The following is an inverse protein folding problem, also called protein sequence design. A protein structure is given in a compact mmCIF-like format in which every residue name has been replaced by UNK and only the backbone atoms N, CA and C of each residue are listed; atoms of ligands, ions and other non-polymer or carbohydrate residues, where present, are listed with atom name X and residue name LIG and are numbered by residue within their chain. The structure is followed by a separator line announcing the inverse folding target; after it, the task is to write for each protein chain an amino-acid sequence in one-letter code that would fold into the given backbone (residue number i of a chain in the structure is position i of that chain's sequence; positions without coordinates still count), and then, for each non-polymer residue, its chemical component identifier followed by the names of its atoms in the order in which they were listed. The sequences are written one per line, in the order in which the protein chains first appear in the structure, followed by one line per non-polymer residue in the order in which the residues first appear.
data_IF_733284519202
#
_entry.id   IF_733284519202
#
_cell.length_a   1.000
_cell.length_b   1.000
_cell.length_c   1.000
_cell.angle_alpha   90.00
_cell.angle_beta   90.00
_cell.angle_gamma   90.00
#
_symmetry.space_group_name_H-M   'P 1'
#
loop_
_entity.id
_entity.type
_entity.pdbx_description
1 polymer ?
#
# COMPACT_ATOMS: atom_id res chain seq x y z
N UNK A 1 80.98 -14.06 -15.99
CA UNK A 1 81.34 -13.05 -14.88
C UNK A 1 79.97 -11.88 -15.25
N UNK A 2 79.76 -11.52 -14.37
CA UNK A 2 78.25 -10.73 -14.21
C UNK A 2 78.36 -9.21 -14.76
N UNK A 3 77.28 -8.61 -14.80
CA UNK A 3 77.50 -7.17 -14.28
C UNK A 3 76.21 -6.45 -15.57
N UNK A 4 74.79 -6.59 -15.05
CA UNK A 4 74.07 -5.19 -14.80
C UNK A 4 73.62 -4.22 -15.93
N UNK A 5 72.29 -4.25 -15.66
CA UNK A 5 71.34 -2.78 -14.83
C UNK A 5 71.05 -1.72 -15.93
N UNK A 6 70.08 -1.26 -15.60
CA UNK A 6 69.58 0.39 -15.70
C UNK A 6 68.92 0.31 -17.14
N UNK A 7 67.95 1.13 -17.35
CA UNK A 7 66.74 2.17 -15.72
C UNK A 7 65.88 2.99 -17.05
N UNK A 8 64.36 2.96 -16.21
CA UNK A 8 63.65 3.96 -16.49
C UNK A 8 62.67 4.78 -17.77
N UNK A 9 61.97 4.18 -17.80
CA UNK A 9 60.76 5.10 -18.14
C UNK A 9 60.72 6.16 -19.13
N UNK A 10 59.86 6.40 -20.56
CA UNK A 10 59.12 7.59 -20.29
C UNK A 10 57.96 7.27 -20.83
N UNK A 11 57.08 8.15 -19.84
CA UNK A 11 55.69 8.01 -20.02
C UNK A 11 55.18 8.92 -21.26
N UNK A 12 54.38 8.68 -22.35
CA UNK A 12 53.66 9.39 -22.99
C UNK A 12 52.49 8.84 -23.18
N UNK A 13 51.31 10.21 -22.73
CA UNK A 13 50.16 10.40 -22.56
C UNK A 13 49.26 9.27 -23.91
N UNK A 14 48.56 8.55 -23.70
CA UNK A 14 47.48 8.15 -24.35
C UNK A 14 45.82 9.07 -23.67
N UNK A 15 45.71 9.68 -24.34
CA UNK A 15 44.38 10.62 -24.51
C UNK A 15 43.30 9.12 -25.12
N UNK A 16 42.35 8.97 -24.20
CA UNK A 16 41.89 7.92 -25.06
C UNK A 16 40.35 8.34 -24.63
N UNK A 17 39.50 9.10 -25.57
CA UNK A 17 38.59 9.35 -25.57
C UNK A 17 37.00 8.44 -25.36
N UNK A 18 36.22 8.93 -24.11
CA UNK A 18 35.42 9.15 -23.06
C UNK A 18 34.12 8.37 -24.78
N UNK A 19 34.12 7.42 -24.67
CA UNK A 19 32.92 7.29 -25.50
C UNK A 19 31.98 7.05 -24.86
N UNK A 20 30.98 8.06 -24.47
CA UNK A 20 29.57 8.18 -23.90
C UNK A 20 28.71 7.44 -24.38
N UNK A 21 28.71 6.13 -24.43
CA UNK A 21 27.20 5.70 -24.28
C UNK A 21 26.06 6.32 -24.83
N UNK A 22 25.49 6.46 -25.88
CA UNK A 22 24.25 7.43 -25.48
C UNK A 22 23.09 5.86 -25.57
N UNK A 23 22.90 6.55 -24.36
CA UNK A 23 21.51 5.61 -23.76
C UNK A 23 20.19 6.02 -24.13
N UNK A 24 19.66 5.45 -25.30
CA UNK A 24 18.27 5.83 -25.34
C UNK A 24 18.07 6.30 -24.54
N UNK A 25 17.05 7.41 -24.37
CA UNK A 25 16.26 8.55 -23.12
C UNK A 25 14.74 7.31 -23.51
N UNK A 26 14.78 6.60 -22.82
CA UNK A 26 13.22 6.05 -23.37
C UNK A 26 12.45 6.82 -22.66
N UNK A 27 11.26 7.27 -23.75
CA UNK A 27 10.06 8.52 -23.08
C UNK A 27 9.44 8.01 -21.73
N UNK A 28 9.47 7.61 -20.67
CA UNK A 28 8.75 8.03 -19.89
C UNK A 28 7.22 7.92 -20.24
N UNK A 29 6.83 6.82 -21.04
CA UNK A 29 5.37 6.64 -21.03
C UNK A 29 4.62 6.53 -19.63
N UNK A 30 3.75 7.07 -19.56
CA UNK A 30 2.48 6.91 -18.14
C UNK A 30 3.34 7.28 -16.95
N UNK A 31 3.47 8.73 -16.74
CA UNK A 31 3.81 9.51 -15.52
C UNK A 31 2.13 10.50 -15.42
N UNK A 32 1.15 9.71 -16.18
CA UNK A 32 -0.55 10.20 -15.25
C UNK A 32 -1.48 9.27 -15.89
N UNK A 33 -1.51 8.33 -15.77
CA UNK A 33 -2.75 7.35 -15.98
C UNK A 33 -3.55 7.51 -14.81
N UNK A 34 -3.96 8.93 -14.79
CA UNK A 34 -5.29 9.47 -13.85
C UNK A 34 -5.31 9.05 -12.28
N UNK A 35 -4.73 9.95 -11.51
CA UNK A 35 -4.74 9.70 -9.57
C UNK A 35 -5.56 8.27 -9.53
N UNK A 36 -4.36 7.96 -9.23
CA UNK A 36 -4.62 6.10 -9.15
C UNK A 36 -6.02 5.87 -7.59
N UNK A 37 -5.53 5.20 -7.04
CA UNK A 37 -6.61 4.03 -5.79
C UNK A 37 -6.55 5.07 -5.17
N UNK A 38 -6.32 6.20 -5.21
CA UNK A 38 -6.24 7.67 -4.04
C UNK A 38 -7.65 7.66 -3.93
N UNK A 39 -8.40 8.17 -5.14
CA UNK A 39 -9.55 8.94 -5.44
C UNK A 39 -10.55 8.03 -4.86
N UNK A 40 -10.70 6.87 -5.77
CA UNK A 40 -12.29 5.98 -5.86
C UNK A 40 -11.90 5.36 -4.66
N UNK A 41 -10.88 4.51 -4.15
CA UNK A 41 -10.55 3.56 -3.17
C UNK A 41 -11.11 3.81 -1.89
N UNK A 42 -10.87 5.25 -1.14
CA UNK A 42 -11.53 5.61 0.39
C UNK A 42 -13.32 5.97 0.16
N UNK A 43 -13.84 6.08 -1.52
CA UNK A 43 -15.14 6.08 -1.50
C UNK A 43 -15.42 4.35 -1.25
N UNK A 44 -14.79 3.48 -1.83
CA UNK A 44 -15.38 2.37 -1.92
C UNK A 44 -15.09 1.98 -0.72
N UNK A 45 -14.16 2.15 0.47
CA UNK A 45 -13.28 1.81 1.48
C UNK A 45 -15.16 2.10 2.47
N UNK A 46 -15.80 3.69 2.68
CA UNK A 46 -16.23 4.35 3.09
C UNK A 46 -17.84 3.32 2.61
N UNK A 47 -18.01 3.01 1.88
CA UNK A 47 -19.29 3.04 1.74
C UNK A 47 -19.45 0.66 2.11
N UNK A 48 -18.35 0.41 2.36
CA UNK A 48 -18.04 -0.90 2.97
C UNK A 48 -18.25 -0.94 3.93
N UNK A 49 -18.06 -0.02 5.02
CA UNK A 49 -17.63 0.05 6.40
C UNK A 49 -19.20 0.76 7.13
N UNK A 50 -20.33 1.10 6.26
CA UNK A 50 -21.47 1.20 6.45
C UNK A 50 -22.03 -0.03 6.83
N UNK A 51 -21.86 -0.93 5.73
CA UNK A 51 -22.48 -2.37 6.49
C UNK A 51 -21.45 -3.70 7.04
N UNK A 52 -20.38 -3.04 7.49
CA UNK A 52 -19.35 -3.92 7.87
C UNK A 52 -19.66 -3.97 9.54
N UNK A 53 -20.35 -5.13 9.65
CA UNK A 53 -20.45 -6.00 10.92
C UNK A 53 -19.27 -6.54 11.61
N UNK A 54 -18.10 -5.51 11.44
CA UNK A 54 -17.29 -5.87 12.07
C UNK A 54 -17.34 -6.77 13.70
N UNK A 55 -16.39 -7.90 14.07
CA UNK A 55 -16.59 -9.26 15.06
C UNK A 55 -15.52 -8.22 15.87
N UNK A 56 -16.46 -8.39 17.47
CA UNK A 56 -15.73 -7.78 18.28
C UNK A 56 -14.23 -8.45 18.86
N UNK A 57 -13.45 -7.86 18.85
CA UNK A 57 -11.88 -8.12 19.32
C UNK A 57 -11.96 -9.04 20.78
N UNK A 58 -11.70 -9.74 20.86
CA UNK A 58 -11.15 -10.99 21.86
C UNK A 58 -10.09 -10.85 21.39
N UNK A 59 -9.10 -10.60 23.12
CA UNK A 59 -7.49 -11.50 23.11
C UNK A 59 -6.44 -10.50 22.14
N UNK A 60 -5.64 -11.34 22.03
CA UNK A 60 -4.56 -10.91 21.15
C UNK A 60 -4.73 -11.39 19.68
N UNK A 61 -5.71 -12.56 19.65
CA UNK A 61 -5.87 -12.91 18.74
C UNK A 61 -5.99 -12.31 17.11
N UNK A 62 -6.75 -11.03 17.41
CA UNK A 62 -6.91 -9.98 16.42
C UNK A 62 -5.21 -9.17 15.86
N UNK A 63 -4.26 -9.81 16.36
CA UNK A 63 -3.32 -9.03 16.33
C UNK A 63 -2.78 -8.98 14.58
N UNK A 64 -2.69 -8.77 13.78
CA UNK A 64 -2.22 -8.46 12.22
C UNK A 64 -2.82 -9.37 11.61
N UNK A 65 -4.51 -9.19 11.38
CA UNK A 65 -5.05 -9.92 10.29
C UNK A 65 -5.09 -9.61 9.07
N UNK A 66 -4.75 -10.05 7.78
CA UNK A 66 -5.28 -9.43 6.67
C UNK A 66 -5.89 -10.60 5.86
N UNK A 67 -6.77 -10.52 4.93
CA UNK A 67 -7.78 -10.81 3.94
C UNK A 67 -8.06 -9.81 3.27
N UNK A 68 -7.59 -10.25 2.01
CA UNK A 68 -7.50 -9.93 -0.23
C UNK A 68 -8.22 -10.53 -0.67
N UNK A 69 -9.46 -9.78 -1.01
CA UNK A 69 -10.30 -10.52 -2.20
C UNK A 69 -10.12 -10.48 -3.68
N UNK A 70 -10.48 -11.02 -4.08
CA UNK A 70 -10.93 -10.23 -6.10
C UNK A 70 -12.06 -9.74 -5.46
N UNK A 71 -12.42 -8.73 -6.11
CA UNK A 71 -13.73 -7.84 -6.41
C UNK A 71 -14.13 -7.85 -8.05
N UNK A 72 -15.02 -8.08 -8.46
CA UNK A 72 -15.46 -7.56 -9.71
C UNK A 72 -16.70 -6.61 -9.46
N UNK A 73 -16.95 -5.69 -10.72
CA UNK A 73 -17.91 -5.08 -10.40
C UNK A 73 -18.32 -4.43 -11.87
N UNK A 74 -19.42 -4.19 -12.00
CA UNK A 74 -20.17 -4.34 -13.17
C UNK A 74 -19.90 -2.24 -13.34
N UNK A 75 -20.60 -1.52 -14.57
CA UNK A 75 -20.77 -0.21 -14.70
C UNK A 75 -21.27 0.27 -13.62
N UNK A 76 -22.62 -0.13 -13.09
CA UNK A 76 -23.92 0.44 -12.18
C UNK A 76 -23.38 0.46 -10.75
N UNK A 77 -22.04 -0.86 -10.29
CA UNK A 77 -21.03 -0.53 -9.24
C UNK A 77 -21.96 -2.17 -8.44
N UNK A 78 -22.49 -2.75 -9.27
CA UNK A 78 -23.08 -4.30 -8.71
C UNK A 78 -21.87 -5.14 -8.46
N UNK A 79 -21.53 -6.05 -8.06
CA UNK A 79 -20.81 -7.60 -7.93
C UNK A 79 -21.06 -7.97 -9.40
N UNK A 80 -20.15 -7.84 -9.63
CA UNK A 80 -20.31 -9.10 -11.05
C UNK A 80 -19.46 -10.71 -11.01
N UNK A 81 -20.42 -11.23 -10.07
CA UNK A 81 -19.83 -12.47 -9.27
C UNK A 81 -19.75 -12.72 -7.79
N UNK A 82 -19.57 -13.57 -6.94
CA UNK A 82 -18.96 -13.91 -6.19
C UNK A 82 -17.75 -13.50 -5.86
N UNK A 83 -17.73 -12.43 -4.50
CA UNK A 83 -15.94 -12.25 -4.30
C UNK A 83 -15.18 -13.28 -3.67
N UNK A 84 -13.92 -13.69 -4.33
CA UNK A 84 -13.20 -14.63 -3.70
C UNK A 84 -11.89 -14.24 -2.63
N UNK A 85 -11.57 -14.97 -2.09
CA UNK A 85 -10.63 -15.14 -0.98
C UNK A 85 -9.30 -15.56 -1.75
N UNK A 86 -8.04 -14.38 -1.48
CA UNK A 86 -6.59 -14.40 -2.69
C UNK A 86 -5.94 -15.49 -1.50
N UNK A 87 -5.04 -16.24 -1.87
CA UNK A 87 -4.00 -16.75 -1.64
C UNK A 87 -3.04 -16.19 -0.71
N UNK A 88 -3.03 -15.01 -1.19
CA UNK A 88 -1.96 -13.67 -0.04
C UNK A 88 -2.89 -13.76 1.44
N UNK A 89 -4.22 -13.86 1.18
CA UNK A 89 -4.77 -13.70 2.72
C UNK A 89 -3.91 -14.92 3.93
N UNK A 90 -4.03 -14.10 5.20
CA UNK A 90 -3.47 -14.88 6.44
C UNK A 90 -4.18 -16.48 6.54
N UNK A 91 -3.86 -17.19 6.84
CA UNK A 91 -5.20 -18.56 7.32
C UNK A 91 -5.61 -17.99 8.37
N UNK A 92 -6.79 -18.31 7.94
CA UNK A 92 -7.96 -18.18 9.21
C UNK A 92 -8.18 -19.56 10.30
N UNK A 93 -7.30 -19.18 11.04
CA UNK A 93 -6.69 -20.15 11.71
C UNK A 93 -7.70 -20.21 13.06
N UNK A 94 -7.86 -19.20 13.62
CA UNK A 94 -8.91 -19.07 14.86
C UNK A 94 -10.48 -18.49 14.35
N UNK A 95 -10.70 -18.96 15.65
CA UNK A 95 -12.26 -18.73 15.27
C UNK A 95 -12.93 -16.75 15.01
N UNK A 96 -11.93 -16.17 15.58
CA UNK A 96 -11.93 -14.59 15.17
C UNK A 96 -11.65 -13.99 13.72
N UNK A 97 -10.68 -15.08 13.19
CA UNK A 97 -10.34 -14.82 11.49
C UNK A 97 -10.88 -15.15 10.54
N UNK A 98 -11.60 -16.32 11.34
CA UNK A 98 -13.32 -16.92 10.29
C UNK A 98 -14.02 -16.25 10.47
N UNK A 99 -14.01 -15.78 11.44
CA UNK A 99 -15.56 -14.46 12.03
C UNK A 99 -15.13 -13.48 10.72
N UNK A 100 -13.81 -12.67 10.92
CA UNK A 100 -12.93 -11.40 10.49
C UNK A 100 -13.90 -11.31 8.78
N UNK A 101 -12.90 -12.71 8.63
CA UNK A 101 -13.05 -12.82 7.25
C UNK A 101 -14.28 -12.81 6.03
N UNK A 102 -15.19 -14.17 7.14
CA UNK A 102 -16.62 -14.30 6.44
C UNK A 102 -17.63 -12.35 6.70
N UNK A 103 -16.90 -12.00 7.93
CA UNK A 103 -17.77 -10.29 8.16
C UNK A 103 -17.27 -9.59 7.12
N UNK A 104 -15.98 -9.39 6.19
CA UNK A 104 -15.47 -8.52 5.03
C UNK A 104 -16.52 -8.90 3.94
N UNK A 105 -16.24 -10.27 3.48
CA UNK A 105 -17.11 -10.67 2.45
C UNK A 105 -18.70 -10.40 2.60
N UNK A 106 -19.08 -10.51 3.53
CA UNK A 106 -20.92 -10.09 4.07
C UNK A 106 -20.68 -8.52 3.49
N UNK A 107 -20.01 -7.78 4.33
CA UNK A 107 -20.15 -6.44 4.13
C UNK A 107 -20.28 -5.76 2.51
N UNK A 108 -19.18 -6.49 1.69
CA UNK A 108 -18.57 -6.11 0.02
C UNK A 108 -20.34 -6.88 -0.25
N UNK A 109 -20.38 -7.65 -0.16
CA UNK A 109 -22.11 -8.40 -0.78
C UNK A 109 -23.17 -7.48 -0.63
N UNK A 110 -23.41 -7.22 0.71
CA UNK A 110 -24.13 -6.38 1.30
C UNK A 110 -24.94 -5.03 0.64
N UNK A 111 -23.57 -4.40 0.62
CA UNK A 111 -23.24 -2.75 0.51
C UNK A 111 -23.48 -2.56 -0.66
N UNK A 112 -23.63 -3.62 -2.02
CA UNK A 112 -23.99 -3.02 -2.90
C UNK A 112 -25.28 -2.51 -3.50
N UNK A 113 -25.42 -1.53 -4.58
CA UNK A 113 -24.72 -1.13 -5.29
C UNK A 113 -23.39 -0.09 -5.16
N UNK A 114 -22.08 -0.25 -5.20
CA UNK A 114 -21.29 0.82 -4.94
C UNK A 114 -21.30 2.01 -5.90
N UNK A 115 -21.42 3.25 -5.55
CA UNK A 115 -21.28 4.24 -6.27
C UNK A 115 -19.62 4.57 -5.96
N UNK A 116 -19.48 4.85 -7.59
CA UNK A 116 -17.67 5.29 -7.83
C UNK A 116 -17.75 5.84 -9.20
N UNK A 117 -16.91 6.75 -9.27
CA UNK A 117 -16.89 7.89 -10.20
C UNK A 117 -16.33 6.70 -11.76
N UNK A 118 -17.43 7.15 -12.49
CA UNK A 118 -17.03 6.67 -13.97
C UNK A 118 -15.95 6.58 -14.77
N UNK A 119 -15.40 7.55 -14.61
CA UNK A 119 -14.09 8.13 -14.87
C UNK A 119 -12.37 7.06 -14.65
N UNK A 120 -12.72 6.59 -13.26
CA UNK A 120 -11.60 5.62 -12.80
C UNK A 120 -12.80 3.82 -12.80
N UNK A 121 -13.32 3.44 -13.66
CA UNK A 121 -14.34 2.08 -13.90
C UNK A 121 -13.23 1.41 -14.40
N UNK A 122 -12.26 1.44 -15.01
CA UNK A 122 -10.93 0.89 -15.75
C UNK A 122 -10.11 0.01 -14.69
N UNK A 123 -10.04 1.20 -13.72
CA UNK A 123 -9.12 0.68 -12.60
C UNK A 123 -10.36 -0.28 -11.32
N UNK A 124 -11.55 0.23 -11.12
CA UNK A 124 -12.32 -0.62 -9.77
C UNK A 124 -12.65 -1.66 -10.37
N UNK A 125 -13.36 -1.89 -12.11
CA UNK A 125 -14.15 -3.09 -12.57
C UNK A 125 -13.76 -4.20 -12.12
N UNK A 126 -12.38 -4.32 -11.56
CA UNK A 126 -11.70 -5.57 -11.54
C UNK A 126 -10.58 -5.10 -9.99
N UNK A 127 -10.18 -5.36 -8.93
CA UNK A 127 -9.42 -4.97 -7.95
C UNK A 127 -9.37 -5.33 -6.89
N UNK A 128 -8.33 -5.61 -6.03
CA UNK A 128 -8.17 -6.65 -5.08
C UNK A 128 -7.91 -5.76 -3.16
N UNK A 129 -9.21 -5.48 -2.69
CA UNK A 129 -9.15 -4.88 -1.39
C UNK A 129 -8.64 -5.89 -0.53
N UNK A 130 -7.58 -4.93 0.42
CA UNK A 130 -6.88 -5.49 1.43
C UNK A 130 -7.66 -4.61 2.71
N UNK A 131 -7.95 -5.88 3.74
CA UNK A 131 -8.54 -6.19 4.42
C UNK A 131 -7.72 -6.42 6.21
N UNK A 132 -7.55 -5.07 6.50
CA UNK A 132 -6.49 -5.46 7.82
C UNK A 132 -6.63 -5.00 8.85
N UNK A 133 -6.96 -5.89 10.06
CA UNK A 133 -6.55 -5.08 11.63
C UNK A 133 -5.11 -5.05 12.04
N UNK A 134 -4.94 -3.94 12.28
CA UNK A 134 -3.50 -3.39 13.07
C UNK A 134 -3.58 -3.58 14.57
N UNK A 135 -2.90 -4.30 15.05
CA UNK A 135 -2.44 -4.46 16.19
C UNK A 135 -2.53 -3.01 16.94
N UNK A 136 -3.48 -3.39 18.44
CA UNK A 136 -3.71 -2.12 19.71
C UNK A 136 -2.32 -2.26 19.92
N UNK A 137 -1.57 -1.38 19.71
CA UNK A 137 -0.11 -0.81 20.20
C UNK A 137 1.08 -0.44 18.97
N UNK A 138 0.58 0.31 17.84
CA UNK A 138 1.84 0.62 17.35
C UNK A 138 1.47 2.00 16.80
N UNK A 139 1.88 3.42 18.03
CA UNK A 139 1.90 4.52 17.64
C UNK A 139 0.49 5.30 16.87
N UNK A 140 -0.39 5.42 17.19
CA UNK A 140 -1.08 6.58 17.12
C UNK A 140 -1.02 7.76 17.93
N UNK A 141 -0.10 8.54 17.88
CA UNK A 141 -0.55 9.51 19.05
C UNK A 141 -1.84 10.32 18.81
N UNK A 142 -2.32 9.89 20.38
CA UNK A 142 -3.50 10.46 20.52
C UNK A 142 -3.65 11.81 20.05
N UNK A 143 -4.06 12.48 18.95
CA UNK A 143 -4.43 13.89 18.82
C UNK A 143 -5.23 14.37 20.37
N UNK A 144 -4.24 15.20 20.84
CA UNK A 144 -4.29 15.33 22.44
C UNK A 144 -2.89 15.64 23.21
N UNK A 145 -1.91 15.25 22.89
CA UNK A 145 -0.84 15.34 23.56
C UNK A 145 -0.08 16.87 23.42
N UNK A 146 -0.73 17.55 24.06
CA UNK A 146 -0.34 18.90 24.04
C UNK A 146 0.80 18.89 25.33
N UNK A 147 1.85 18.81 24.29
CA UNK A 147 3.05 18.93 26.13
C UNK A 147 3.11 20.37 26.20
N UNK A 148 2.31 20.71 27.20
CA UNK A 148 2.52 22.22 28.25
C UNK A 148 3.50 22.28 29.14
N UNK A 149 4.41 21.26 29.24
CA UNK A 149 5.66 21.12 29.94
C UNK A 149 6.73 21.62 29.38
N UNK A 150 6.64 22.22 28.20
CA UNK A 150 7.48 23.33 27.43
C UNK A 150 7.11 24.71 27.11
N UNK A 151 6.20 25.01 27.80
CA UNK A 151 5.84 26.33 28.48
C UNK A 151 6.42 27.14 28.99
N UNK A 152 7.51 26.95 29.40
CA UNK A 152 8.61 26.96 30.45
C UNK A 152 8.97 28.52 30.40
N UNK A 153 7.58 29.99 30.33
CA UNK A 153 7.95 30.99 30.16
C UNK A 153 7.41 31.65 30.93
N UNK A 154 7.83 31.60 32.36
CA UNK A 154 7.43 32.61 33.32
C UNK A 154 7.84 33.66 33.06
N UNK A 155 7.86 34.48 32.33
CA UNK A 155 7.87 36.40 31.88
C UNK A 155 6.98 36.75 33.43
N UNK A 156 7.94 37.09 34.46
CA UNK A 156 7.58 37.75 35.49
C UNK A 156 6.45 37.54 36.60
N UNK A 157 6.86 36.24 36.92
CA UNK A 157 6.62 36.13 38.59
C UNK A 157 7.67 36.21 39.66
#
# INVERSE_FOLDING_TARGET
MSIERSTALVFTGFLLASAFLAIPIQPSAAKSEMRGPDTWGPMFRHQVERCWRKPVRVGDEAASMKVEFVVKLTREGKLDGQPEVLPGSKPAASDYARAYQASALRAITDCQPFTLPAEYYDQWKHFQPVFMERPAGQGQPAAGELDTRKLSICRGC
#
